data_IF_970635412602
#
_entry.id   IF_970635412602
#
_cell.length_a   1.000
_cell.length_b   1.000
_cell.length_c   1.000
_cell.angle_alpha   90.00
_cell.angle_beta   90.00
_cell.angle_gamma   90.00
#
_symmetry.space_group_name_H-M   'P 1'
#
loop_
_entity.id
_entity.type
_entity.pdbx_description
1 polymer ?
#
# COMPACT_ATOMS: atom_id res chain seq x y z
N UNK A 1 -4.35 -14.54 -26.56
CA UNK A 1 -4.64 -13.44 -25.74
C UNK A 1 -3.86 -13.51 -24.59
N UNK A 2 -2.54 -13.05 -24.39
CA UNK A 2 -1.73 -13.31 -23.22
C UNK A 2 -2.34 -13.09 -21.96
N UNK A 3 -2.47 -14.35 -20.96
CA UNK A 3 -2.61 -14.47 -19.68
C UNK A 3 -1.72 -13.70 -18.72
N UNK A 4 -1.68 -12.56 -18.06
CA UNK A 4 -1.02 -12.38 -17.66
C UNK A 4 -0.67 -12.90 -16.44
N UNK A 5 0.67 -13.17 -16.03
CA UNK A 5 1.36 -14.30 -15.20
C UNK A 5 1.06 -13.47 -13.81
N UNK A 6 0.53 -13.85 -12.98
CA UNK A 6 0.75 -13.89 -11.55
C UNK A 6 1.74 -13.17 -10.99
N UNK A 7 1.61 -12.27 -10.10
CA UNK A 7 2.73 -11.50 -9.76
C UNK A 7 3.02 -10.54 -8.26
N UNK A 8 3.93 -11.21 -7.42
CA UNK A 8 3.32 -10.79 -6.11
C UNK A 8 3.89 -8.83 -6.11
N UNK A 9 3.19 -8.20 -5.67
CA UNK A 9 3.31 -7.21 -5.22
C UNK A 9 3.11 -7.00 -3.63
N UNK A 10 3.96 -5.50 -3.08
CA UNK A 10 3.80 -4.98 -1.78
C UNK A 10 3.31 -3.95 -1.76
N UNK A 11 2.29 -3.46 -1.00
CA UNK A 11 1.32 -2.24 -0.95
C UNK A 11 1.73 -1.81 0.43
N UNK A 12 1.89 -0.48 0.50
CA UNK A 12 2.19 0.33 1.86
C UNK A 12 0.50 1.27 2.14
N UNK A 13 -0.21 1.03 3.53
CA UNK A 13 -1.25 1.21 3.62
C UNK A 13 -1.41 2.06 4.84
N UNK A 14 -1.61 3.28 4.90
CA UNK A 14 -1.61 4.15 6.15
C UNK A 14 -2.61 5.26 5.92
N UNK A 15 -3.16 5.62 7.42
CA UNK A 15 -4.28 6.20 8.03
C UNK A 15 -3.79 7.14 8.73
N UNK A 16 -4.41 8.76 9.08
CA UNK A 16 -4.13 9.84 10.00
C UNK A 16 -5.39 10.15 10.64
N UNK A 17 -6.31 10.01 9.62
CA UNK A 17 -7.69 10.59 10.41
C UNK A 17 -8.81 9.64 10.50
N UNK A 18 -9.49 9.71 11.60
CA UNK A 18 -10.99 8.80 11.92
C UNK A 18 -10.61 7.93 12.61
N UNK A 19 -11.62 6.60 12.09
CA UNK A 19 -10.69 5.44 12.52
C UNK A 19 -9.63 4.49 11.63
N UNK A 20 -8.78 5.04 12.21
CA UNK A 20 -7.62 4.80 11.05
C UNK A 20 -7.04 3.40 11.24
N UNK A 21 -8.04 2.28 12.42
CA UNK A 21 -7.63 1.47 11.86
C UNK A 21 -8.79 0.40 11.59
N UNK A 22 -10.33 0.59 11.50
CA UNK A 22 -10.91 0.55 10.74
C UNK A 22 -10.85 1.03 9.10
N UNK A 23 -10.08 1.87 8.97
CA UNK A 23 -10.08 2.37 7.46
C UNK A 23 -8.53 1.47 6.90
N UNK A 24 -8.11 0.95 7.19
CA UNK A 24 -7.01 -0.07 7.27
C UNK A 24 -7.10 -1.30 6.82
N UNK A 25 -8.38 -1.82 7.95
CA UNK A 25 -8.87 -2.86 7.60
C UNK A 25 -10.10 -3.06 6.34
N UNK A 26 -10.90 -2.07 6.44
CA UNK A 26 -11.38 -1.82 5.18
C UNK A 26 -10.78 -1.88 3.80
N UNK A 27 -9.51 -0.99 3.93
CA UNK A 27 -8.78 -1.01 2.12
C UNK A 27 -8.46 -2.34 2.43
N UNK A 28 -7.74 -3.31 3.60
CA UNK A 28 -7.24 -4.93 2.80
C UNK A 28 -8.62 -5.40 2.28
N UNK A 29 -9.59 -5.62 2.74
CA UNK A 29 -10.78 -6.28 2.44
C UNK A 29 -11.11 -6.04 1.01
N UNK A 30 -11.51 -4.42 0.87
CA UNK A 30 -11.41 -3.65 -0.60
C UNK A 30 -10.17 -4.13 -1.24
N UNK A 31 -9.61 -4.28 -1.34
CA UNK A 31 -7.94 -4.65 -1.80
C UNK A 31 -8.60 -6.64 -2.30
N UNK A 32 -8.56 -6.75 -1.30
CA UNK A 32 -8.64 -8.17 -1.85
C UNK A 32 -10.08 -8.70 -2.90
N UNK A 33 -10.61 -7.71 -2.89
CA UNK A 33 -11.89 -7.85 -3.60
C UNK A 33 -11.81 -7.45 -5.12
N UNK A 34 -10.51 -6.86 -5.16
CA UNK A 34 -10.09 -6.65 -6.42
C UNK A 34 -9.80 -7.76 -7.80
N UNK A 35 -10.53 -7.55 -8.94
CA UNK A 35 -10.55 -8.75 -9.73
C UNK A 35 -9.22 -9.19 -9.89
N UNK A 36 -9.17 -10.72 -10.02
CA UNK A 36 -7.35 -11.70 -10.06
C UNK A 36 -6.43 -11.02 -9.23
N UNK A 37 -6.63 -10.41 -7.96
CA UNK A 37 -6.03 -9.98 -6.92
C UNK A 37 -6.56 -10.60 -5.72
N UNK A 38 -5.18 -11.12 -4.65
CA UNK A 38 -5.84 -11.99 -3.82
C UNK A 38 -4.55 -11.00 -2.49
N UNK A 39 -5.00 -10.82 -1.49
CA UNK A 39 -4.19 -10.30 -0.08
C UNK A 39 -3.75 -11.67 0.23
N UNK A 40 -2.45 -11.69 0.73
CA UNK A 40 -1.62 -12.94 1.18
C UNK A 40 -1.32 -12.72 2.43
N UNK A 41 -1.04 -11.94 2.71
CA UNK A 41 -0.07 -11.74 4.00
C UNK A 41 -0.09 -10.02 4.46
N UNK A 42 -0.17 -9.53 5.62
CA UNK A 42 -0.39 -8.62 6.30
C UNK A 42 0.41 -8.01 7.42
N UNK A 43 1.44 -6.71 7.51
CA UNK A 43 2.22 -6.71 8.61
C UNK A 43 1.59 -5.89 9.41
N UNK A 44 2.11 -6.73 10.52
CA UNK A 44 1.38 -5.43 12.19
C UNK A 44 1.38 -4.24 11.76
N UNK A 45 0.59 -3.19 12.34
CA UNK A 45 0.43 -1.85 11.98
C UNK A 45 1.01 -1.18 13.06
N UNK A 46 1.36 0.10 12.68
CA UNK A 46 2.63 0.64 13.58
C UNK A 46 2.14 2.07 13.70
N UNK A 47 2.27 2.85 14.65
CA UNK A 47 1.89 4.06 14.72
C UNK A 47 3.33 4.81 14.24
N UNK A 48 3.15 5.99 13.34
CA UNK A 48 4.35 6.61 12.97
C UNK A 48 4.23 8.29 13.06
N UNK A 49 5.28 8.90 13.63
CA UNK A 49 5.04 10.56 13.07
C UNK A 49 5.06 10.67 11.39
N UNK A 50 4.40 11.78 10.92
CA UNK A 50 4.30 12.45 9.64
C UNK A 50 5.66 12.68 9.24
N UNK A 51 5.51 12.30 7.41
CA UNK A 51 6.98 12.61 7.09
C UNK A 51 6.71 14.13 5.94
N UNK A 52 6.97 15.26 6.58
CA UNK A 52 6.64 16.37 5.93
C UNK A 52 5.36 16.69 5.60
N UNK A 53 5.17 17.80 5.01
CA UNK A 53 3.25 18.16 5.08
C UNK A 53 3.00 19.23 6.33
N UNK A 54 1.49 20.00 6.45
CA UNK A 54 1.08 20.31 7.55
C UNK A 54 1.51 19.57 8.62
N UNK A 55 1.16 20.63 10.01
CA UNK A 55 1.16 19.72 11.28
C UNK A 55 0.03 18.81 11.21
N UNK A 56 -0.01 17.85 11.75
CA UNK A 56 -1.09 16.81 11.37
C UNK A 56 -0.43 15.70 12.33
N UNK A 57 -1.90 14.71 12.71
CA UNK A 57 -1.56 13.77 13.72
C UNK A 57 -1.14 12.87 12.85
N UNK A 58 -0.14 11.89 13.95
CA UNK A 58 0.60 10.45 13.70
C UNK A 58 -0.19 9.54 12.69
N UNK A 59 0.21 9.00 11.99
CA UNK A 59 -0.07 8.02 10.93
C UNK A 59 -0.17 6.49 11.43
N UNK A 60 -1.31 5.55 11.30
CA UNK A 60 -0.89 4.13 11.45
C UNK A 60 -0.85 3.47 10.15
N UNK A 61 0.71 2.72 9.92
CA UNK A 61 1.15 1.95 8.92
C UNK A 61 1.13 0.60 9.02
N UNK A 62 1.07 0.23 7.78
CA UNK A 62 1.46 -1.17 7.59
C UNK A 62 2.10 -1.69 6.44
N UNK A 63 2.21 -3.08 5.99
CA UNK A 63 2.39 -3.39 4.57
C UNK A 63 1.50 -4.52 4.54
N UNK A 64 1.10 -4.85 3.23
CA UNK A 64 0.02 -6.10 2.90
C UNK A 64 0.78 -6.78 1.33
N UNK A 65 1.22 -7.94 1.31
CA UNK A 65 1.19 -8.58 0.48
C UNK A 65 0.21 -9.30 -0.04
N UNK A 66 0.22 -8.70 -1.71
CA UNK A 66 -1.00 -9.04 -2.45
C UNK A 66 -0.31 -10.01 -3.40
N UNK A 67 -1.00 -10.75 -4.44
CA UNK A 67 -0.68 -11.40 -5.50
C UNK A 67 -1.43 -10.76 -6.94
N UNK A 68 -1.38 -10.53 -7.71
CA UNK A 68 -2.26 -9.78 -8.83
C UNK A 68 -1.82 -10.37 -10.41
N UNK A 69 -2.71 -10.49 -11.32
CA UNK A 69 -2.54 -10.66 -12.66
C UNK A 69 -2.77 -8.84 -13.32
N UNK A 70 -2.74 -8.37 -12.74
CA UNK A 70 -3.29 -6.46 -13.03
C UNK A 70 -2.11 -6.06 -13.38
N UNK A 71 -1.55 -5.72 -14.56
CA UNK A 71 -0.48 -4.42 -14.47
C UNK A 71 -0.65 -3.44 -13.39
N UNK A 72 0.93 -2.59 -13.63
CA UNK A 72 1.27 -1.89 -12.01
C UNK A 72 0.54 -0.88 -12.47
N UNK A 73 -0.28 -0.32 -14.02
CA UNK A 73 -1.00 0.81 -14.08
C UNK A 73 -2.58 0.52 -13.62
N UNK A 74 -3.09 -0.23 -13.82
CA UNK A 74 -4.51 -1.00 -13.43
C UNK A 74 -4.45 -1.21 -11.76
N UNK A 75 -3.67 -2.10 -11.64
CA UNK A 75 -3.04 -2.16 -9.81
C UNK A 75 -3.47 -0.19 -9.16
N UNK A 76 -2.16 0.15 -9.96
CA UNK A 76 -2.77 1.69 -9.20
C UNK A 76 -3.71 2.94 -9.52
N UNK A 77 -4.99 2.33 -10.81
CA UNK A 77 -5.62 3.05 -10.70
C UNK A 77 -6.53 2.14 -9.59
N UNK A 78 -6.88 0.60 -9.41
CA UNK A 78 -7.72 0.25 -8.56
C UNK A 78 -7.70 1.07 -7.04
N UNK A 79 -6.20 1.09 -6.75
CA UNK A 79 -5.96 1.16 -5.20
C UNK A 79 -6.56 2.36 -4.68
N UNK A 80 -6.10 3.86 -6.44
CA UNK A 80 -7.02 5.52 -6.01
C UNK A 80 -8.21 5.12 -5.69
N UNK A 81 -9.13 3.98 -6.83
CA UNK A 81 -10.66 3.97 -6.28
C UNK A 81 -10.94 3.93 -5.02
N UNK A 82 -9.96 2.83 -4.69
CA UNK A 82 -10.53 2.69 -2.68
C UNK A 82 -10.16 3.40 -2.30
N UNK A 83 -8.99 4.31 -2.20
CA UNK A 83 -8.71 5.82 -1.25
C UNK A 83 -10.31 6.46 -1.76
N UNK A 84 -10.30 6.82 -2.85
CA UNK A 84 -11.79 7.90 -3.39
C UNK A 84 -13.00 7.30 -2.42
N UNK A 85 -13.11 5.93 -2.81
CA UNK A 85 -14.22 5.53 -1.51
C UNK A 85 -14.37 5.77 -0.76
N UNK A 86 -12.87 5.30 0.08
CA UNK A 86 -12.73 5.30 1.48
C UNK A 86 -12.67 6.99 2.09
N UNK A 87 -12.97 8.16 1.31
CA UNK A 87 -12.97 9.01 1.67
C UNK A 87 -11.73 10.04 1.47
N UNK A 88 -10.95 9.47 0.51
CA UNK A 88 -9.00 10.38 0.55
C UNK A 88 -9.55 11.83 -0.17
N UNK A 89 -9.24 12.72 0.61
CA UNK A 89 -9.38 14.18 0.10
C UNK A 89 -8.23 14.80 -0.53
N UNK A 90 -7.89 14.60 -1.99
CA UNK A 90 -6.56 15.60 -1.73
C UNK A 90 -6.74 17.28 -2.08
N UNK A 91 -6.74 17.91 -0.82
CA UNK A 91 -6.80 18.91 -0.71
C UNK A 91 -5.22 19.69 -0.15
N UNK A 92 -4.30 18.82 0.08
CA UNK A 92 -3.05 19.43 0.30
C UNK A 92 -2.27 18.38 0.39
N UNK A 93 -1.09 18.59 -0.41
CA UNK A 93 0.20 17.78 -0.91
C UNK A 93 0.67 17.54 0.85
N UNK A 94 1.17 15.98 0.93
CA UNK A 94 1.38 15.09 1.85
C UNK A 94 0.51 15.44 3.54
N UNK A 95 -0.85 15.99 3.04
CA UNK A 95 -1.97 16.44 4.18
C UNK A 95 -2.49 14.99 4.70
N UNK A 96 -3.21 15.67 5.58
CA UNK A 96 -3.77 14.47 6.17
C UNK A 96 -4.88 13.47 5.64
N UNK A 97 -5.16 12.05 5.77
CA UNK A 97 -6.20 11.43 4.66
C UNK A 97 -6.29 10.00 6.03
N UNK A 98 -7.38 9.85 5.27
CA UNK A 98 -8.19 8.53 5.57
C UNK A 98 -7.94 7.24 5.19
N UNK A 99 -7.03 7.25 3.95
CA UNK A 99 -6.38 6.16 3.63
C UNK A 99 -5.28 6.58 2.73
N UNK A 100 -3.91 6.14 2.42
CA UNK A 100 -3.19 6.16 1.67
C UNK A 100 -2.49 4.69 1.19
N UNK A 101 -2.93 4.46 -0.25
CA UNK A 101 -2.21 3.22 -0.62
C UNK A 101 -1.32 2.99 -1.93
N UNK A 102 0.17 2.89 -1.30
CA UNK A 102 1.39 2.98 -1.85
C UNK A 102 1.57 1.85 -2.40
N UNK A 103 1.92 1.52 -4.12
CA UNK A 103 2.55 0.37 -4.69
C UNK A 103 4.05 0.56 -4.30
N UNK A 104 4.85 -0.67 -3.24
CA UNK A 104 6.43 -0.20 -2.81
C UNK A 104 6.91 -1.08 -3.80
N UNK A 105 6.85 -2.48 -4.07
CA UNK A 105 7.07 -3.24 -4.91
C UNK A 105 6.45 -3.95 -5.87
N UNK A 106 6.64 -4.45 -6.73
CA UNK A 106 5.53 -5.21 -7.84
C UNK A 106 6.25 -6.23 -9.05
N UNK A 107 6.56 -7.40 -8.28
CA UNK A 107 7.72 -8.79 -8.87
C UNK A 107 9.23 -8.09 -8.99
N UNK A 108 9.77 -8.26 -10.27
CA UNK A 108 10.98 -7.85 -10.26
C UNK A 108 10.90 -6.61 -11.05
N UNK A 109 9.87 -5.84 -11.07
CA UNK A 109 9.99 -5.05 -12.13
C UNK A 109 10.61 -3.23 -11.19
N UNK A 110 10.97 -3.07 -12.61
CA UNK A 110 11.66 -1.37 -12.69
C UNK A 110 10.72 -0.42 -13.44
N UNK A 111 10.13 0.52 -12.56
CA UNK A 111 9.57 1.05 -13.27
C UNK A 111 9.21 3.07 -13.07
N UNK A 112 9.92 3.85 -14.10
CA UNK A 112 10.00 5.23 -14.01
C UNK A 112 8.73 6.01 -14.83
N UNK A 113 7.80 6.00 -14.28
CA UNK A 113 7.02 6.88 -14.96
C UNK A 113 6.07 8.16 -14.11
N UNK A 114 5.51 9.40 -14.94
CA UNK A 114 5.13 10.58 -14.29
C UNK A 114 4.42 10.11 -13.17
N UNK A 115 3.51 8.91 -13.33
CA UNK A 115 2.65 8.57 -12.09
C UNK A 115 2.91 7.85 -11.31
N UNK A 116 3.76 6.80 -11.31
CA UNK A 116 4.00 5.67 -11.07
C UNK A 116 5.62 5.46 -11.16
N UNK A 117 6.50 4.92 -10.09
CA UNK A 117 7.73 4.49 -9.67
C UNK A 117 7.59 3.20 -8.66
N UNK A 118 8.59 2.62 -9.35
CA UNK A 118 8.90 0.97 -8.74
C UNK A 118 10.29 0.64 -8.84
N UNK A 119 11.11 0.35 -7.74
CA UNK A 119 10.56 0.90 -6.28
C UNK A 119 10.03 1.83 -5.87
N UNK A 120 9.18 1.89 -4.89
CA UNK A 120 8.67 3.24 -4.44
C UNK A 120 10.07 3.83 -3.75
N UNK A 121 9.85 5.53 -4.40
CA UNK A 121 11.21 5.92 -4.45
C UNK A 121 11.80 6.22 -2.98
N UNK A 122 10.56 6.51 -2.28
CA UNK A 122 11.22 6.78 -0.76
C UNK A 122 10.85 5.07 0.53
N UNK A 123 10.70 4.30 -0.11
CA UNK A 123 10.50 2.78 0.80
C UNK A 123 11.52 2.98 1.40
N UNK A 124 12.46 3.04 1.27
CA UNK A 124 13.93 2.59 1.96
C UNK A 124 14.01 3.66 2.96
N UNK A 125 13.51 4.92 3.16
CA UNK A 125 13.39 6.02 4.23
C UNK A 125 12.28 5.31 5.13
N UNK A 126 11.20 4.98 5.13
CA UNK A 126 10.13 4.55 5.66
C UNK A 126 10.23 3.22 6.72
N UNK A 127 10.62 3.57 8.15
CA UNK A 127 10.53 2.61 8.63
C UNK A 127 9.99 1.24 8.64
N UNK A 128 8.29 1.72 8.75
CA UNK A 128 7.50 1.04 8.51
C UNK A 128 7.43 0.16 7.35
N UNK A 129 7.66 0.42 6.38
CA UNK A 129 7.97 -0.22 5.31
C UNK A 129 9.07 -1.30 5.58
N UNK A 130 10.18 -0.74 6.13
CA UNK A 130 11.42 -2.13 6.32
C UNK A 130 10.87 -3.33 6.96
N UNK A 131 10.89 -2.59 8.15
CA UNK A 131 9.63 -3.25 9.45
C UNK A 131 8.60 -4.15 9.20
N UNK A 132 7.65 -4.13 8.05
CA UNK A 132 6.29 -4.66 7.66
C UNK A 132 7.02 -5.51 6.36
N UNK A 133 8.01 -5.28 5.56
CA UNK A 133 8.48 -6.31 4.44
C UNK A 133 9.07 -7.06 5.09
N UNK A 134 9.83 -7.14 6.22
CA UNK A 134 10.81 -8.11 7.23
C UNK A 134 9.71 -8.96 7.78
N UNK A 135 9.08 -8.42 8.48
CA UNK A 135 7.75 -9.51 8.98
C UNK A 135 6.91 -10.49 8.16
N UNK A 136 6.57 -9.69 6.94
CA UNK A 136 5.97 -10.79 5.85
C UNK A 136 6.72 -11.77 5.47
N UNK A 137 8.17 -11.54 5.10
CA UNK A 137 9.01 -12.74 4.46
C UNK A 137 9.41 -13.42 5.62
N UNK A 138 9.45 -13.00 7.13
CA UNK A 138 9.64 -13.81 7.92
C UNK A 138 8.65 -15.07 8.24
N UNK A 139 7.08 -14.76 7.98
CA UNK A 139 6.37 -15.54 7.85
C UNK A 139 6.50 -16.74 6.70
N UNK A 140 7.93 -16.64 6.32
CA UNK A 140 8.40 -17.78 5.81
C UNK A 140 9.90 -18.69 6.46
N UNK A 141 9.23 -19.19 7.07
CA UNK A 141 10.69 -19.80 7.95
C UNK A 141 9.59 -21.79 7.58
N UNK A 142 9.82 -21.95 6.67
CA UNK A 142 9.14 -23.37 6.70
C UNK A 142 10.44 -24.56 7.16
N UNK A 143 10.19 -24.97 8.42
CA UNK A 143 10.58 -26.20 8.84
C UNK A 143 9.98 -26.93 7.64
#
# INVERSE_FOLDING_TARGET
MMRNKTTVAYIGVGSNLGDRKGNIEKARKLVNLIKDTSVKKNSSIHETEPVGGPMQGAFLNGVMEIETRLDPLRLLEELKHIEAFLGRKRALRNGPRTIDLDILLYGDKRIKKRNLVIPHPRMHKREFVLRGLREIKRGQVSS
#
